data_IF_167728075218
#
_entry.id   IF_167728075218
#
_cell.length_a   1.000
_cell.length_b   1.000
_cell.length_c   1.000
_cell.angle_alpha   90.00
_cell.angle_beta   90.00
_cell.angle_gamma   90.00
#
_symmetry.space_group_name_H-M   'P 1'
#
loop_
_entity.id
_entity.type
_entity.pdbx_description
1 polymer ?
#
# COMPACT_ATOMS: atom_id res chain seq x y z
N UNK A 1 -9.10 21.68 -8.33
CA UNK A 1 -10.16 20.87 -8.21
C UNK A 1 -11.09 21.38 -7.41
N UNK A 2 -12.52 21.46 -7.51
CA UNK A 2 -13.44 21.38 -6.30
C UNK A 2 -13.26 20.22 -4.96
N UNK A 3 -13.43 20.60 -4.30
CA UNK A 3 -13.85 19.73 -3.08
C UNK A 3 -14.77 19.02 -3.06
N UNK A 4 -14.71 17.98 -2.65
CA UNK A 4 -16.46 16.79 -2.69
C UNK A 4 -17.24 18.09 -2.13
N UNK A 5 -17.56 19.07 -0.64
CA UNK A 5 -18.28 19.15 -0.17
C UNK A 5 -19.11 20.04 -0.95
N UNK A 6 -18.03 20.78 -1.65
CA UNK A 6 -18.12 22.14 -2.74
C UNK A 6 -18.86 21.16 -4.12
N UNK A 7 -18.32 20.64 -4.11
CA UNK A 7 -19.36 20.07 -5.65
C UNK A 7 -20.94 19.19 -5.48
N UNK A 8 -21.10 19.02 -3.87
CA UNK A 8 -22.38 18.43 -3.55
C UNK A 8 -23.28 19.73 -3.59
N UNK A 9 -22.36 21.13 -3.06
CA UNK A 9 -23.66 21.99 -2.72
C UNK A 9 -24.14 22.79 -4.06
N UNK A 10 -22.66 23.02 -5.13
CA UNK A 10 -22.91 23.25 -6.55
C UNK A 10 -24.02 21.98 -7.37
N UNK A 11 -24.37 21.06 -6.93
CA UNK A 11 -25.09 19.98 -7.46
C UNK A 11 -26.79 20.41 -6.47
N UNK A 12 -26.53 20.41 -5.44
CA UNK A 12 -28.07 20.94 -4.74
C UNK A 12 -28.65 22.40 -5.25
N UNK A 13 -27.85 22.99 -5.65
CA UNK A 13 -27.72 24.76 -6.31
C UNK A 13 -28.55 24.48 -7.49
N UNK A 14 -27.68 23.35 -8.26
CA UNK A 14 -28.12 23.16 -9.54
C UNK A 14 -29.75 22.33 -9.76
N UNK A 15 -30.15 21.78 -8.73
CA UNK A 15 -31.60 20.91 -8.27
C UNK A 15 -32.38 22.16 -8.44
N UNK A 16 -31.95 22.88 -7.38
CA UNK A 16 -33.17 24.20 -7.36
C UNK A 16 -33.10 24.96 -8.47
N UNK A 17 -32.01 25.75 -9.11
CA UNK A 17 -32.26 27.14 -9.98
C UNK A 17 -31.89 26.64 -11.48
N UNK A 18 -31.42 25.49 -11.68
CA UNK A 18 -31.12 25.33 -13.10
C UNK A 18 -29.68 26.28 -13.65
N UNK A 19 -29.76 27.47 -13.30
CA UNK A 19 -28.86 28.34 -13.61
C UNK A 19 -27.47 28.08 -13.16
N UNK A 20 -26.66 28.00 -14.24
CA UNK A 20 -25.36 27.12 -14.25
C UNK A 20 -24.76 29.02 -14.17
N UNK A 21 -24.93 29.85 -14.86
CA UNK A 21 -24.04 31.41 -14.70
C UNK A 21 -24.00 32.07 -13.30
N UNK A 22 -24.90 32.20 -12.66
CA UNK A 22 -24.72 32.48 -11.55
C UNK A 22 -24.60 31.49 -10.28
N UNK A 23 -24.56 30.19 -10.49
CA UNK A 23 -23.80 29.07 -9.66
C UNK A 23 -22.17 29.62 -9.78
N UNK A 24 -21.66 29.61 -11.28
CA UNK A 24 -20.60 29.20 -11.70
C UNK A 24 -20.06 31.03 -10.82
N UNK A 25 -20.61 31.99 -10.47
CA UNK A 25 -20.28 33.30 -10.07
C UNK A 25 -20.28 33.29 -8.55
N UNK A 26 -21.64 32.28 -7.69
CA UNK A 26 -21.21 32.42 -6.15
C UNK A 26 -20.45 31.51 -5.91
N UNK A 27 -19.87 30.21 -6.86
CA UNK A 27 -18.43 29.62 -6.17
C UNK A 27 -17.48 29.88 -7.03
N UNK A 28 -17.36 30.69 -7.41
CA UNK A 28 -15.99 31.38 -8.42
C UNK A 28 -15.29 30.29 -9.46
N UNK A 29 -15.90 29.97 -10.12
CA UNK A 29 -15.76 28.64 -11.27
C UNK A 29 -16.19 28.94 -12.40
N UNK A 30 -15.99 28.39 -13.46
CA UNK A 30 -15.57 28.42 -15.04
C UNK A 30 -17.55 27.36 -14.95
N UNK A 31 -18.28 28.06 -15.94
CA UNK A 31 -19.78 27.21 -16.11
C UNK A 31 -19.66 26.26 -16.49
N UNK A 32 -18.34 26.12 -17.62
CA UNK A 32 -18.33 24.47 -17.79
C UNK A 32 -17.25 23.13 -17.24
N UNK A 33 -17.09 23.81 -15.57
CA UNK A 33 -17.17 22.90 -14.62
C UNK A 33 -18.45 22.50 -14.15
N UNK A 34 -19.71 23.39 -14.30
CA UNK A 34 -20.77 22.93 -13.46
C UNK A 34 -21.77 22.10 -14.43
N UNK A 35 -21.49 22.71 -15.64
CA UNK A 35 -22.07 21.13 -16.99
C UNK A 35 -21.51 20.01 -16.57
N UNK A 36 -19.74 20.11 -16.49
CA UNK A 36 -19.09 18.89 -16.43
C UNK A 36 -19.60 17.94 -14.97
N UNK A 37 -19.81 18.82 -14.03
CA UNK A 37 -20.39 17.99 -12.71
C UNK A 37 -21.35 17.40 -12.77
N UNK A 38 -22.59 18.18 -13.48
CA UNK A 38 -24.40 17.72 -13.89
C UNK A 38 -23.96 16.79 -14.44
N UNK A 39 -23.26 16.23 -15.77
CA UNK A 39 -23.07 15.13 -16.87
C UNK A 39 -22.64 14.17 -15.95
N UNK A 40 -21.36 14.48 -14.94
CA UNK A 40 -20.30 13.35 -14.20
C UNK A 40 -21.65 12.70 -12.87
N UNK A 41 -22.24 12.95 -12.61
CA UNK A 41 -23.64 12.99 -12.02
C UNK A 41 -24.67 11.97 -12.30
N UNK A 42 -24.78 13.12 -13.62
CA UNK A 42 -26.19 11.55 -14.58
C UNK A 42 -25.58 10.86 -14.75
N UNK A 43 -24.55 10.48 -15.49
CA UNK A 43 -23.52 9.17 -15.57
C UNK A 43 -22.93 8.23 -14.90
N UNK A 44 -23.08 9.31 -13.34
CA UNK A 44 -21.98 7.97 -12.51
C UNK A 44 -23.50 7.81 -11.48
N UNK A 45 -24.08 8.98 -11.23
CA UNK A 45 -24.52 9.00 -9.77
C UNK A 45 -24.10 9.52 -8.15
N UNK A 46 -22.58 9.91 -8.65
CA UNK A 46 -21.70 10.01 -7.27
C UNK A 46 -21.48 11.73 -7.97
N UNK A 47 -21.31 12.63 -6.74
CA UNK A 47 -20.83 14.04 -6.74
C UNK A 47 -19.04 13.83 -6.51
N UNK A 48 -18.66 12.67 -5.72
CA UNK A 48 -17.77 12.44 -5.38
C UNK A 48 -16.55 12.46 -6.11
N UNK A 49 -14.72 13.13 -5.81
CA UNK A 49 -13.82 12.62 -6.87
C UNK A 49 -13.51 11.35 -7.05
N UNK A 50 -13.55 10.69 -8.28
CA UNK A 50 -13.02 9.23 -7.79
C UNK A 50 -11.26 9.27 -8.22
N UNK A 51 -10.70 9.79 -7.00
CA UNK A 51 -9.22 9.98 -7.14
C UNK A 51 -8.40 8.52 -7.12
N UNK A 52 -8.85 7.58 -6.16
CA UNK A 52 -8.74 6.42 -5.90
C UNK A 52 -8.61 5.36 -7.62
N UNK A 53 -9.26 5.51 -8.27
CA UNK A 53 -9.64 5.75 -9.79
C UNK A 53 -8.34 5.61 -10.74
N UNK A 54 -7.91 7.08 -10.31
CA UNK A 54 -6.40 7.63 -10.92
C UNK A 54 -5.28 6.50 -10.31
N UNK A 55 -3.78 7.12 -11.17
CA UNK A 55 -2.71 6.46 -11.04
C UNK A 55 -2.73 5.03 -11.70
N UNK A 56 -1.14 4.44 -11.66
CA UNK A 56 -1.07 3.19 -11.71
C UNK A 56 -1.74 2.22 -11.21
N UNK A 57 -2.22 1.64 -11.87
CA UNK A 57 -2.77 -0.01 -11.62
C UNK A 57 -1.63 -1.19 -11.42
N UNK A 58 -1.88 -2.10 -10.21
CA UNK A 58 -1.05 -2.76 -9.92
C UNK A 58 -1.43 -3.75 -10.94
N UNK A 59 -0.50 -4.38 -10.92
CA UNK A 59 -0.06 -5.58 -12.33
C UNK A 59 -0.79 -6.97 -12.08
N UNK A 60 -0.69 -6.82 -10.52
CA UNK A 60 -0.89 -8.12 -10.19
C UNK A 60 -2.73 -8.16 -9.60
N UNK A 61 -3.58 -9.67 -10.72
CA UNK A 61 -4.38 -9.38 -10.48
C UNK A 61 -5.42 -9.92 -8.68
N UNK A 62 -6.72 -9.89 -8.50
CA UNK A 62 -7.29 -10.56 -7.24
C UNK A 62 -7.23 -11.56 -7.30
N UNK A 63 -7.34 -12.21 -8.59
CA UNK A 63 -7.06 -13.94 -8.61
C UNK A 63 -5.96 -14.38 -8.09
N UNK A 64 -4.77 -13.80 -8.48
CA UNK A 64 -3.04 -14.48 -8.56
C UNK A 64 -2.78 -13.77 -6.92
N UNK A 65 -3.88 -12.51 -5.95
CA UNK A 65 -3.29 -12.57 -4.89
C UNK A 65 -4.06 -13.85 -4.13
N UNK A 66 -4.93 -13.99 -3.96
CA UNK A 66 -5.76 -15.62 -3.33
C UNK A 66 -4.30 -16.46 -3.54
N UNK A 67 -4.33 -16.81 -5.34
CA UNK A 67 -3.49 -18.09 -5.22
C UNK A 67 -1.87 -18.06 -4.22
N UNK A 68 -1.33 -16.59 -4.52
CA UNK A 68 -0.47 -16.57 -3.81
C UNK A 68 -0.24 -16.78 -2.15
N UNK A 69 -1.52 -16.07 -1.39
CA UNK A 69 -1.93 -16.92 -0.35
C UNK A 69 -2.08 -17.99 0.31
N UNK A 70 -2.95 -18.44 -0.61
CA UNK A 70 -3.28 -19.51 -0.82
C UNK A 70 -1.65 -20.45 -0.84
N UNK A 71 -0.45 -20.87 -1.78
CA UNK A 71 0.35 -21.06 -1.85
C UNK A 71 1.48 -21.23 -0.49
N UNK A 72 1.67 -20.14 -0.09
CA UNK A 72 2.47 -18.90 1.02
C UNK A 72 1.47 -20.23 2.66
N UNK A 73 0.32 -20.10 2.58
CA UNK A 73 -0.52 -20.87 3.59
C UNK A 73 -0.11 -22.27 3.50
N UNK A 74 0.28 -23.04 2.45
CA UNK A 74 0.39 -24.62 1.74
C UNK A 74 2.06 -24.48 2.54
N UNK A 75 2.45 -23.84 2.45
CA UNK A 75 4.35 -23.72 2.30
C UNK A 75 4.67 -22.61 2.53
N UNK A 76 4.75 -22.45 4.05
CA UNK A 76 5.40 -21.29 4.73
C UNK A 76 6.76 -20.60 4.60
N UNK A 77 7.45 -21.93 3.95
CA UNK A 77 9.47 -21.89 3.91
C UNK A 77 9.53 -21.14 2.12
N UNK A 78 8.19 -20.96 1.65
CA UNK A 78 8.53 -20.83 0.03
C UNK A 78 9.16 -19.47 -0.18
N UNK A 79 10.35 -19.82 -1.21
CA UNK A 79 10.56 -18.36 -1.50
C UNK A 79 9.82 -17.16 -2.55
N UNK A 80 10.28 -16.17 -2.42
CA UNK A 80 9.92 -15.30 -3.56
C UNK A 80 9.91 -15.55 -5.14
N UNK A 81 11.03 -16.06 -5.30
CA UNK A 81 11.19 -16.36 -6.79
C UNK A 81 10.31 -17.72 -7.44
N UNK A 82 10.63 -18.64 -5.93
CA UNK A 82 9.38 -20.15 -6.39
C UNK A 82 8.48 -20.00 -6.29
N UNK A 83 7.24 -18.71 -5.91
CA UNK A 83 6.31 -17.85 -5.70
C UNK A 83 5.70 -17.97 -7.57
N UNK A 84 7.21 -16.78 -8.06
CA UNK A 84 7.27 -16.40 -8.92
C UNK A 84 6.75 -17.11 -10.39
N UNK A 85 7.59 -18.62 -10.10
CA UNK A 85 8.05 -19.34 -11.31
C UNK A 85 6.56 -20.54 -10.98
N UNK A 86 5.90 -20.63 -10.18
CA UNK A 86 5.28 -22.15 -9.79
C UNK A 86 3.73 -20.99 -10.46
N UNK A 87 3.63 -19.79 -10.04
CA UNK A 87 1.93 -19.36 -10.23
C UNK A 87 2.80 -18.52 -11.71
N UNK A 88 3.68 -18.73 -12.56
CA UNK A 88 4.08 -17.64 -13.76
C UNK A 88 3.44 -16.29 -13.39
N UNK A 89 4.17 -16.17 -13.03
CA UNK A 89 3.73 -14.50 -12.39
C UNK A 89 4.56 -13.58 -13.58
N UNK A 90 3.69 -12.56 -13.79
CA UNK A 90 4.12 -11.35 -14.87
C UNK A 90 5.08 -9.83 -13.49
N UNK A 91 5.76 -10.60 -12.38
CA UNK A 91 6.07 -9.61 -11.58
C UNK A 91 7.45 -9.84 -10.90
N UNK A 92 8.58 -9.34 -10.63
CA UNK A 92 10.07 -9.72 -9.85
C UNK A 92 9.21 -10.16 -8.56
N UNK A 93 10.41 -10.82 -7.66
CA UNK A 93 10.45 -10.84 -6.73
C UNK A 93 9.90 -9.87 -5.38
N UNK A 94 10.62 -8.34 -5.84
CA UNK A 94 10.41 -7.57 -5.46
C UNK A 94 8.81 -6.98 -4.77
N UNK A 95 8.16 -7.31 -5.85
CA UNK A 95 6.52 -7.46 -5.67
C UNK A 95 5.71 -7.96 -5.47
N UNK A 96 6.10 -9.33 -5.03
CA UNK A 96 5.35 -10.76 -4.21
C UNK A 96 5.65 -10.16 -2.77
N UNK A 97 7.38 -10.01 -2.06
CA UNK A 97 7.76 -9.27 -1.17
C UNK A 97 6.61 -8.00 -0.64
N UNK A 98 6.90 -7.27 -1.02
CA UNK A 98 5.92 -6.17 -0.97
C UNK A 98 4.49 -6.58 -1.03
N UNK A 99 3.83 -7.72 -1.63
CA UNK A 99 2.64 -7.62 -1.52
C UNK A 99 2.29 -8.63 -0.44
N UNK A 100 3.06 -9.48 0.34
CA UNK A 100 3.17 -10.28 0.94
C UNK A 100 3.32 -9.42 2.27
N UNK A 101 4.09 -8.63 2.71
CA UNK A 101 3.84 -7.53 3.67
C UNK A 101 3.01 -6.74 4.18
N UNK A 102 2.62 -6.12 3.16
CA UNK A 102 1.00 -5.50 3.08
C UNK A 102 -0.26 -6.10 3.67
N UNK A 103 -0.19 -7.76 3.08
CA UNK A 103 -0.79 -8.22 3.78
C UNK A 103 -0.51 -9.46 5.61
N UNK A 104 0.36 -8.49 5.52
CA UNK A 104 1.09 -8.64 7.07
C UNK A 104 1.93 -10.00 7.31
N UNK A 105 2.31 -10.29 6.28
CA UNK A 105 3.05 -11.50 6.45
C UNK A 105 4.84 -11.26 6.98
N UNK A 106 5.19 -11.60 7.52
CA UNK A 106 6.97 -10.98 8.26
C UNK A 106 7.71 -12.36 8.31
N UNK A 107 8.80 -12.00 7.62
CA UNK A 107 10.14 -13.26 7.61
C UNK A 107 10.26 -13.71 9.32
N UNK A 108 9.75 -14.88 9.10
CA UNK A 108 10.62 -15.17 11.31
C UNK A 108 11.91 -15.12 10.81
N UNK A 109 13.06 -14.71 11.30
CA UNK A 109 14.32 -14.60 11.21
C UNK A 109 14.63 -15.96 12.46
N UNK A 110 15.25 -16.97 11.69
CA UNK A 110 15.59 -17.48 13.36
C UNK A 110 16.71 -16.79 13.53
N UNK A 111 16.64 -16.55 14.89
CA UNK A 111 17.97 -16.03 15.50
C UNK A 111 18.89 -17.35 15.53
N UNK A 112 19.54 -17.13 15.09
CA UNK A 112 20.86 -18.07 15.62
C UNK A 112 21.59 -18.10 16.60
N UNK A 113 20.94 -18.57 17.72
CA UNK A 113 21.52 -18.69 19.00
C UNK A 113 21.97 -20.21 19.01
N UNK A 114 23.37 -19.83 18.91
CA UNK A 114 24.30 -20.84 18.58
C UNK A 114 24.84 -21.21 19.93
N UNK A 115 24.43 -22.57 19.93
CA UNK A 115 25.09 -23.50 21.94
C UNK A 115 26.19 -22.31 22.44
N UNK A 116 27.25 -21.92 21.51
CA UNK A 116 28.13 -20.78 21.45
C UNK A 116 28.16 -20.08 22.61
N UNK A 117 27.03 -19.16 22.56
CA UNK A 117 26.43 -18.16 23.39
C UNK A 117 26.13 -18.67 24.52
N UNK A 118 25.79 -19.99 24.67
CA UNK A 118 25.46 -20.26 26.02
C UNK A 118 26.67 -21.37 26.74
N UNK A 119 28.36 -20.76 26.11
CA UNK A 119 29.64 -21.68 26.84
C UNK A 119 29.64 -20.38 28.03
N UNK A 120 29.93 -21.35 29.38
CA UNK A 120 30.44 -20.33 30.30
C UNK A 120 31.61 -19.21 29.48
N UNK A 121 31.54 -17.75 29.64
CA UNK A 121 32.84 -17.00 29.12
C UNK A 121 33.73 -17.44 30.52
N UNK A 122 34.99 -17.51 30.08
CA UNK A 122 36.06 -18.19 30.31
C UNK A 122 36.11 -17.76 31.97
N UNK A 123 36.16 -17.84 33.72
CA UNK A 123 36.06 -17.49 34.42
C UNK A 123 37.49 -17.71 34.53
N UNK A 124 38.29 -17.54 33.80
CA UNK A 124 40.02 -17.37 33.97
C UNK A 124 40.45 -15.93 34.59
N UNK A 125 41.02 -16.63 36.38
CA UNK A 125 41.55 -15.56 36.55
C UNK A 125 42.68 -14.93 35.97
N UNK A 126 42.73 -13.22 35.53
CA UNK A 126 43.38 -12.84 35.20
C UNK A 126 44.56 -12.96 35.84
N UNK A 127 45.91 -13.87 35.05
CA UNK A 127 46.85 -13.29 35.59
C UNK A 127 47.27 -12.21 35.33
N UNK A 128 47.93 -11.19 36.82
CA UNK A 128 48.51 -10.22 36.64
C UNK A 128 49.95 -10.56 36.81
N UNK A 129 50.33 -10.26 35.41
CA UNK A 129 51.83 -10.27 34.91
C UNK A 129 52.67 -8.93 35.54
N UNK A 130 53.34 -8.98 36.82
CA UNK A 130 54.03 -8.30 37.62
C UNK A 130 55.36 -8.05 36.60
N UNK A 131 54.80 -6.59 35.79
CA UNK A 131 55.95 -5.70 35.23
C UNK A 131 57.33 -5.95 36.27
N UNK A 132 58.12 -6.28 36.37
CA UNK A 132 59.41 -5.68 36.72
C UNK A 132 60.02 -4.62 36.20
N UNK A 133 59.80 -3.51 36.28
CA UNK A 133 60.89 -2.81 35.45
C UNK A 133 62.19 -1.88 36.40
N UNK A 134 63.17 -2.61 35.22
CA UNK A 134 64.53 -2.23 35.74
C UNK A 134 64.59 -0.69 35.39
#
# INVERSE_FOLDING_TARGET
MLHNEARKLVLEAWDKTHNAKEIAKYFSVNQSTIYRLVEERARTGSYETRTQLRGRKPILTEKQHQDILELVQKQPDITMKEIIESLNLPVGSKAVRRFLIKQGYTYKKKSLHAKEQERPRCAGKAQRMDRKHI
#
